data_IF_204941341506
#
_entry.id   IF_204941341506
#
_cell.length_a   1.000
_cell.length_b   1.000
_cell.length_c   1.000
_cell.angle_alpha   90.00
_cell.angle_beta   90.00
_cell.angle_gamma   90.00
#
_symmetry.space_group_name_H-M   'P 1'
#
loop_
_entity.id
_entity.type
_entity.pdbx_description
1 polymer ?
#
# COMPACT_ATOMS: atom_id res chain seq x y z
N UNK A 1 -19.17 31.45 16.44
CA UNK A 1 -19.65 30.41 16.08
C UNK A 1 -19.38 29.92 15.10
N UNK A 2 -19.19 28.54 15.02
CA UNK A 2 -17.99 27.41 13.81
C UNK A 2 -19.76 26.90 13.20
N UNK A 3 -19.31 27.04 11.62
CA UNK A 3 -20.34 26.14 10.93
C UNK A 3 -19.18 25.30 10.23
N UNK A 4 -18.17 24.76 10.68
CA UNK A 4 -16.96 23.60 10.14
C UNK A 4 -18.15 22.57 9.40
N UNK A 5 -17.37 23.02 7.74
CA UNK A 5 -18.11 22.39 6.65
C UNK A 5 -16.83 21.13 6.70
N UNK A 6 -16.98 19.84 7.81
CA UNK A 6 -15.66 18.96 7.77
C UNK A 6 -16.59 17.53 7.20
N UNK A 7 -17.29 18.35 6.08
CA UNK A 7 -18.26 16.67 5.78
C UNK A 7 -17.98 16.21 4.81
N UNK A 8 -17.23 14.96 4.76
CA UNK A 8 -17.02 13.86 3.64
C UNK A 8 -15.74 13.92 2.86
N UNK A 9 -14.55 14.13 3.28
CA UNK A 9 -13.35 13.88 2.05
C UNK A 9 -13.63 12.43 1.92
N UNK A 10 -13.96 11.78 2.28
CA UNK A 10 -14.17 9.94 1.79
C UNK A 10 -15.51 9.82 1.05
N UNK A 11 -15.89 10.42 0.91
CA UNK A 11 -17.44 9.96 0.39
C UNK A 11 -17.82 9.12 -0.86
N UNK A 12 -16.90 9.62 -2.11
CA UNK A 12 -16.68 9.18 -2.96
C UNK A 12 -15.56 7.71 -2.98
N UNK A 13 -14.82 7.66 -1.83
CA UNK A 13 -13.73 6.77 -1.87
C UNK A 13 -14.01 5.12 -1.63
N UNK A 14 -13.05 4.52 -1.72
CA UNK A 14 -13.21 2.62 -2.07
C UNK A 14 -13.01 2.64 -0.14
N UNK A 15 -14.40 2.14 0.21
CA UNK A 15 -14.25 1.55 1.82
C UNK A 15 -12.75 0.25 2.02
N UNK A 16 -12.15 0.58 2.92
CA UNK A 16 -11.35 -1.00 3.48
C UNK A 16 -11.95 -2.19 3.12
N UNK A 17 -13.01 -2.61 3.48
CA UNK A 17 -13.75 -3.56 2.84
C UNK A 17 -13.76 -4.22 2.03
N UNK A 18 -14.02 -3.03 1.02
CA UNK A 18 -14.22 -3.09 -1.08
C UNK A 18 -12.87 -3.07 -1.32
N UNK A 19 -11.96 -2.72 -0.84
CA UNK A 19 -10.42 -2.46 -1.21
C UNK A 19 -10.22 -4.36 -1.26
N UNK A 20 -10.24 -4.64 0.16
CA UNK A 20 -9.51 -5.74 0.72
C UNK A 20 -10.13 -6.71 0.07
N UNK A 21 -11.44 -6.49 -0.15
CA UNK A 21 -11.98 -8.08 -1.01
C UNK A 21 -12.39 -7.85 -2.24
N UNK A 22 -11.32 -6.79 -3.09
CA UNK A 22 -10.99 -6.59 -4.28
C UNK A 22 -9.48 -7.42 -4.34
N UNK A 23 -8.68 -7.00 -3.42
CA UNK A 23 -7.38 -7.56 -3.45
C UNK A 23 -7.14 -9.17 -3.81
N UNK A 24 -8.29 -9.79 -2.55
CA UNK A 24 -8.30 -11.22 -2.72
C UNK A 24 -9.04 -12.08 -3.43
N UNK A 25 -10.12 -11.25 -4.24
CA UNK A 25 -10.28 -11.56 -5.85
C UNK A 25 -8.91 -12.00 -6.30
N UNK A 26 -8.72 -10.65 -6.41
CA UNK A 26 -7.14 -10.56 -7.67
C UNK A 26 -6.19 -11.35 -7.27
N UNK A 27 -5.76 -11.83 -5.71
CA UNK A 27 -4.69 -12.36 -5.20
C UNK A 27 -5.45 -13.03 -4.25
N UNK A 28 -5.72 -14.37 -4.71
CA UNK A 28 -6.59 -15.87 -3.87
C UNK A 28 -5.90 -16.35 -3.00
N UNK A 29 -4.36 -16.46 -2.87
CA UNK A 29 -3.36 -16.51 -1.86
C UNK A 29 -3.58 -15.99 -0.35
N UNK A 30 -3.56 -14.07 -0.64
CA UNK A 30 -3.85 -13.49 0.40
C UNK A 30 -5.09 -13.70 1.66
N UNK A 31 -6.26 -14.46 0.64
CA UNK A 31 -7.33 -14.50 1.37
C UNK A 31 -7.53 -14.61 2.58
N UNK A 32 -6.79 -15.90 2.97
CA UNK A 32 -6.49 -16.70 4.36
C UNK A 32 -6.29 -15.86 5.15
N UNK A 33 -5.28 -15.16 5.09
CA UNK A 33 -4.69 -14.10 6.35
C UNK A 33 -5.02 -12.62 6.04
N UNK A 34 -5.86 -12.58 5.16
CA UNK A 34 -6.85 -11.14 4.84
C UNK A 34 -8.18 -10.82 5.89
N UNK A 35 -8.80 -12.13 5.54
CA UNK A 35 -10.19 -12.24 5.67
C UNK A 35 -10.68 -12.70 7.71
N UNK A 36 -8.97 -13.49 7.81
CA UNK A 36 -8.79 -14.26 9.05
C UNK A 36 -8.73 -12.86 10.52
N UNK A 37 -8.23 -11.23 9.63
CA UNK A 37 -8.40 -10.36 10.38
C UNK A 37 -9.64 -9.99 10.38
N UNK A 38 -9.68 -8.69 11.62
CA UNK A 38 -10.80 -7.60 11.83
C UNK A 38 -10.97 -6.64 10.60
N UNK A 39 -11.91 -6.55 9.92
CA UNK A 39 -11.73 -5.57 8.64
C UNK A 39 -11.55 -4.33 9.39
N UNK A 40 -11.45 -3.72 10.14
CA UNK A 40 -10.96 -2.21 10.86
C UNK A 40 -9.11 -2.63 11.02
N UNK A 41 -8.78 -3.58 10.75
CA UNK A 41 -7.41 -4.10 11.27
C UNK A 41 -6.26 -3.68 9.41
N UNK A 42 -7.17 -2.04 9.05
CA UNK A 42 -6.68 -1.95 8.07
C UNK A 42 -5.05 -2.14 7.68
N UNK A 43 -4.20 -1.72 8.61
CA UNK A 43 -2.57 -1.60 8.75
C UNK A 43 -2.31 -3.22 8.81
N UNK A 44 -3.04 -4.15 9.58
CA UNK A 44 -2.37 -5.76 9.68
C UNK A 44 -2.98 -6.58 7.75
N UNK A 45 -3.64 -6.17 7.52
CA UNK A 45 -4.23 -6.22 5.86
C UNK A 45 -3.25 -5.84 5.01
N UNK A 46 -3.21 -5.15 5.35
CA UNK A 46 -1.89 -3.56 4.22
C UNK A 46 -0.59 -4.72 4.11
N UNK A 47 -0.21 -4.63 5.36
CA UNK A 47 1.02 -5.60 5.97
C UNK A 47 1.20 -6.82 5.21
N UNK A 48 0.16 -7.93 5.35
CA UNK A 48 0.03 -8.87 4.45
C UNK A 48 0.28 -8.71 3.01
N UNK A 49 -0.14 -7.68 2.57
CA UNK A 49 0.10 -7.52 0.81
C UNK A 49 1.48 -6.89 0.53
N UNK A 50 2.10 -6.31 1.36
CA UNK A 50 3.39 -6.18 1.76
C UNK A 50 4.18 -7.45 1.86
N UNK A 51 4.27 -8.27 2.35
CA UNK A 51 4.94 -9.26 2.17
C UNK A 51 4.71 -10.02 1.31
N UNK A 52 3.66 -10.30 0.82
CA UNK A 52 3.73 -11.06 -0.60
C UNK A 52 3.88 -10.33 -1.58
N UNK A 53 4.54 -8.99 -1.75
CA UNK A 53 5.25 -8.20 -2.42
C UNK A 53 6.72 -8.61 -2.46
N UNK A 54 6.88 -8.06 -0.77
CA UNK A 54 8.40 -8.77 -0.63
C UNK A 54 8.75 -10.58 -0.80
N UNK A 55 8.07 -11.15 -0.73
CA UNK A 55 8.15 -12.51 -1.40
C UNK A 55 8.03 -12.25 -2.67
N UNK A 56 7.78 -11.45 -3.55
CA UNK A 56 7.59 -11.73 -5.12
C UNK A 56 9.00 -10.85 -5.55
N UNK A 57 9.88 -9.89 -5.00
CA UNK A 57 10.91 -9.36 -4.69
C UNK A 57 12.21 -10.31 -4.25
N UNK A 58 12.14 -10.99 -3.36
CA UNK A 58 12.73 -12.67 -2.37
C UNK A 58 12.88 -13.21 -3.80
N UNK A 59 11.88 -13.38 -4.52
CA UNK A 59 12.27 -14.64 -5.39
C UNK A 59 12.12 -14.78 -6.78
N UNK A 60 12.42 -12.92 -7.04
CA UNK A 60 12.84 -12.70 -8.13
C UNK A 60 11.34 -12.78 -9.48
N UNK A 61 10.33 -12.84 -8.88
CA UNK A 61 8.81 -13.37 -9.60
C UNK A 61 8.61 -11.74 -9.88
N UNK A 62 9.09 -10.85 -11.09
CA UNK A 62 8.83 -9.81 -11.30
C UNK A 62 7.61 -9.56 -12.48
N UNK A 63 6.91 -10.87 -13.02
CA UNK A 63 6.05 -10.75 -13.46
C UNK A 63 4.46 -10.70 -12.88
N UNK A 64 4.87 -11.79 -11.45
CA UNK A 64 3.80 -11.23 -9.95
C UNK A 64 4.03 -10.07 -9.39
N UNK A 65 5.11 -9.20 -8.96
CA UNK A 65 5.58 -8.26 -8.70
C UNK A 65 4.25 -7.45 -9.71
N UNK A 66 4.70 -6.92 -10.76
CA UNK A 66 4.30 -5.92 -11.15
C UNK A 66 2.57 -6.03 -11.23
N UNK A 67 2.11 -6.85 -11.14
CA UNK A 67 0.56 -7.25 -11.22
C UNK A 67 -0.02 -6.91 -9.58
N UNK A 68 0.90 -6.51 -8.55
CA UNK A 68 0.76 -6.04 -7.58
C UNK A 68 0.44 -4.77 -7.42
N UNK A 69 1.74 -4.12 -8.24
CA UNK A 69 1.97 -2.65 -8.28
C UNK A 69 1.05 -2.09 -8.92
N UNK A 70 0.39 -2.76 -9.73
CA UNK A 70 -0.82 -2.41 -11.02
C UNK A 70 -2.31 -2.28 -10.30
N UNK A 71 -2.41 -3.55 -9.77
CA UNK A 71 -3.46 -3.43 -8.29
C UNK A 71 -3.49 -2.30 -7.63
N UNK A 72 -2.47 -1.50 -7.20
CA UNK A 72 -2.06 -0.40 -6.14
C UNK A 72 -2.71 0.64 -7.29
N UNK A 73 -1.59 0.84 -8.37
CA UNK A 73 -1.52 1.90 -9.31
C UNK A 73 -3.75 2.13 -9.39
N UNK A 74 -4.58 1.74 -10.09
CA UNK A 74 -5.41 1.56 -10.58
C UNK A 74 -6.34 2.01 -9.70
N UNK A 75 -5.99 2.20 -8.10
CA UNK A 75 -6.65 2.34 -6.90
C UNK A 75 -6.41 3.50 -6.39
N UNK A 76 -5.20 3.96 -6.29
CA UNK A 76 -5.07 5.11 -5.58
C UNK A 76 -5.58 6.33 -5.40
N UNK A 77 -6.00 6.27 -6.54
CA UNK A 77 -6.86 7.84 -6.99
C UNK A 77 -7.96 7.92 -5.63
N UNK A 78 -9.06 6.39 -5.80
CA UNK A 78 -10.16 6.20 -5.24
C UNK A 78 -9.95 5.65 -3.36
N UNK A 79 -8.58 5.48 -2.94
CA UNK A 79 -8.67 5.40 -1.39
C UNK A 79 -8.89 6.22 -0.63
N UNK A 80 -9.63 5.32 0.19
CA UNK A 80 -10.04 6.80 1.48
C UNK A 80 -8.60 7.01 2.31
N UNK A 81 -8.90 7.79 3.58
CA UNK A 81 -7.68 8.42 4.50
C UNK A 81 -7.02 7.38 5.11
N UNK A 82 -7.85 6.24 5.29
CA UNK A 82 -7.03 5.01 5.95
C UNK A 82 -6.90 4.23 5.39
N UNK A 83 -6.46 3.84 4.06
CA UNK A 83 -6.06 3.07 2.83
C UNK A 83 -4.57 3.83 2.89
N UNK A 84 -4.62 4.76 2.44
CA UNK A 84 -3.64 6.16 2.36
C UNK A 84 -2.70 6.31 3.38
N UNK A 85 -2.84 5.75 4.58
CA UNK A 85 -2.71 5.76 5.92
C UNK A 85 -1.44 4.62 5.84
N UNK A 86 -2.41 3.43 5.48
CA UNK A 86 -1.89 1.73 5.23
C UNK A 86 -0.94 2.04 4.43
N UNK A 87 -1.56 2.65 2.77
CA UNK A 87 -0.34 2.29 2.02
C UNK A 87 1.14 2.74 2.08
N UNK A 88 1.27 4.20 3.11
CA UNK A 88 2.48 5.08 3.50
C UNK A 88 3.00 3.97 4.46
N UNK A 89 2.08 3.73 5.73
CA UNK A 89 3.05 3.00 6.88
C UNK A 89 3.11 1.98 7.18
N UNK A 90 2.31 1.12 5.79
CA UNK A 90 2.49 -0.20 6.52
C UNK A 90 2.93 -1.38 5.03
N UNK A 91 2.76 -0.55 3.72
CA UNK A 91 3.13 -0.80 2.15
C UNK A 91 4.71 0.01 2.02
N UNK A 92 4.68 1.08 2.15
CA UNK A 92 5.84 1.69 1.76
C UNK A 92 7.00 1.59 2.43
N UNK A 93 6.40 2.11 4.13
CA UNK A 93 7.68 1.76 5.08
C UNK A 93 8.01 0.31 4.88
N UNK A 94 7.41 -0.86 5.01
CA UNK A 94 7.86 -2.12 4.53
C UNK A 94 8.68 -2.28 3.51
N UNK A 95 8.16 -1.93 2.70
CA UNK A 95 9.39 -1.93 1.51
C UNK A 95 11.09 -0.60 1.20
N UNK A 96 10.85 0.30 1.72
CA UNK A 96 12.21 1.13 2.31
C UNK A 96 13.08 0.67 3.61
N UNK A 97 12.36 0.04 4.89
CA UNK A 97 12.94 -0.07 5.67
C UNK A 97 13.06 -1.34 6.38
N UNK A 98 11.95 -2.21 5.70
CA UNK A 98 12.28 -3.85 5.73
C UNK A 98 13.37 -4.38 4.95
N UNK A 99 13.01 -6.16 4.96
CA UNK A 99 13.80 -7.20 4.44
C UNK A 99 14.89 -6.79 3.13
N UNK A 100 13.72 -5.95 1.99
CA UNK A 100 14.43 -5.82 0.40
C UNK A 100 14.74 -4.30 0.17
N UNK A 101 14.96 -3.68 1.25
CA UNK A 101 15.75 -2.21 1.30
C UNK A 101 16.56 -2.11 0.31
N UNK A 102 17.59 -3.16 0.67
CA UNK A 102 18.96 -2.92 -0.66
C UNK A 102 18.28 -2.87 -2.43
N UNK A 103 17.31 -3.72 -2.15
CA UNK A 103 16.78 -3.95 -3.71
C UNK A 103 16.25 -3.40 -4.02
N UNK A 104 15.49 -2.18 -3.40
CA UNK A 104 14.70 -1.23 -3.72
C UNK A 104 15.01 -0.09 -5.04
N UNK A 105 16.09 0.18 -5.04
CA UNK A 105 16.83 0.96 -6.14
C UNK A 105 16.31 0.31 -7.29
N UNK A 106 16.18 -0.80 -7.95
CA UNK A 106 16.07 -1.39 -8.80
C UNK A 106 14.60 -1.85 -8.91
N UNK A 107 13.98 -2.12 -7.65
CA UNK A 107 12.44 -2.44 -7.47
C UNK A 107 11.57 -1.16 -8.14
N UNK A 108 11.65 0.19 -8.02
CA UNK A 108 11.25 1.28 -8.23
C UNK A 108 11.01 1.89 -9.27
N UNK A 109 11.97 1.04 -10.11
CA UNK A 109 12.13 1.49 -11.69
C UNK A 109 10.77 0.24 -12.18
N UNK A 110 10.61 -0.25 -11.61
CA UNK A 110 9.19 -1.49 -12.19
C UNK A 110 7.91 -0.68 -11.55
N UNK A 111 8.15 0.09 -10.52
CA UNK A 111 6.87 0.94 -9.71
C UNK A 111 5.78 1.85 -11.11
N UNK A 112 4.72 1.72 -11.09
CA UNK A 112 3.43 2.42 -11.88
C UNK A 112 3.87 3.79 -11.48
N UNK A 113 3.80 4.84 -12.34
CA UNK A 113 3.82 6.67 -11.86
C UNK A 113 3.26 7.05 -10.79
N UNK A 114 1.72 6.40 -10.05
CA UNK A 114 1.48 7.11 -9.20
C UNK A 114 1.97 6.26 -7.95
N UNK A 115 1.28 4.71 -8.07
CA UNK A 115 2.68 4.05 -6.75
C UNK A 115 4.01 4.54 -6.54
N UNK A 116 4.95 4.75 -7.49
CA UNK A 116 6.35 5.43 -7.56
C UNK A 116 6.21 6.96 -6.71
N UNK A 117 5.38 7.58 -6.98
CA UNK A 117 4.98 8.78 -6.67
C UNK A 117 5.11 8.96 -5.19
N UNK A 118 4.14 8.10 -4.44
CA UNK A 118 3.66 7.71 -3.54
C UNK A 118 5.24 7.05 -2.06
N UNK A 119 5.64 6.35 -3.39
CA UNK A 119 6.77 6.12 -2.33
C UNK A 119 8.34 6.65 -2.12
N UNK A 120 8.55 7.61 -3.03
CA UNK A 120 9.50 8.14 -3.52
C UNK A 120 9.03 9.75 -2.39
N UNK A 121 7.86 10.25 -2.28
CA UNK A 121 6.96 11.21 -1.47
C UNK A 121 7.48 10.41 0.43
N UNK A 122 7.08 9.53 0.31
CA UNK A 122 7.68 8.66 2.29
C UNK A 122 9.10 8.46 1.87
N UNK A 123 9.97 7.77 1.28
CA UNK A 123 10.98 8.27 1.16
C UNK A 123 12.10 9.30 1.84
N UNK A 124 11.28 10.46 1.22
CA UNK A 124 11.94 12.08 1.60
C UNK A 124 11.65 12.13 2.62
N UNK A 125 9.94 11.78 2.86
CA UNK A 125 9.32 12.49 4.31
C UNK A 125 10.43 11.77 5.65
N UNK A 126 10.98 10.25 5.73
CA UNK A 126 11.29 9.63 6.67
C UNK A 126 12.71 10.19 6.49
N UNK A 127 13.78 10.61 5.24
CA UNK A 127 15.24 10.98 5.06
C UNK A 127 14.70 12.09 5.79
N UNK A 128 14.11 13.04 6.05
CA UNK A 128 14.21 14.65 6.68
C UNK A 128 13.97 14.47 8.42
N UNK A 129 12.80 13.33 8.38
CA UNK A 129 12.83 12.80 9.80
C UNK A 129 14.67 12.60 10.62
N UNK A 130 14.89 11.52 9.93
CA UNK A 130 16.49 10.95 10.14
C UNK A 130 17.50 12.15 10.49
N UNK A 131 17.07 13.23 9.71
CA UNK A 131 17.93 14.68 9.43
C UNK A 131 17.85 15.45 10.20
N UNK A 132 16.87 15.75 11.09
CA UNK A 132 16.08 16.62 12.34
C UNK A 132 16.73 16.02 13.61
#
# INVERSE_FOLDING_TARGET
MENNNWTNLNNNKIKPKEFFSELTIEFPDLKTEIENQDYKMVHFRMEFFSDYNILQIKTKNITELKRCFDFQETRIEKLNSDLINALNVSYCESLLLGECAKEMTEIIKLMPPKLKKIYVEYEEYYNGLRKS
#
